data_IF_394365565686
#
_entry.id   IF_394365565686
#
_cell.length_a   1.000
_cell.length_b   1.000
_cell.length_c   1.000
_cell.angle_alpha   90.00
_cell.angle_beta   90.00
_cell.angle_gamma   90.00
#
_symmetry.space_group_name_H-M   'P 1'
#
loop_
_entity.id
_entity.type
_entity.pdbx_description
1 polymer ?
#
# COMPACT_ATOMS: atom_id res chain seq x y z
N UNK A 1 -3.57 19.85 -12.81
CA UNK A 1 -3.38 18.94 -11.86
C UNK A 1 -2.13 19.24 -10.95
N UNK A 2 -2.75 19.22 -9.54
CA UNK A 2 -2.08 19.21 -8.48
C UNK A 2 -1.44 17.74 -8.42
N UNK A 3 -0.57 17.11 -9.29
CA UNK A 3 0.17 15.92 -8.77
C UNK A 3 1.07 16.12 -7.50
N UNK A 4 0.02 15.35 -6.31
CA UNK A 4 0.56 15.49 -4.69
C UNK A 4 1.60 14.92 -4.91
N UNK A 5 2.98 15.03 -5.04
CA UNK A 5 4.12 14.53 -4.52
C UNK A 5 4.09 14.20 -3.06
N UNK A 6 3.69 12.45 -2.72
CA UNK A 6 4.33 12.34 -1.68
C UNK A 6 6.00 12.25 -1.93
N UNK A 7 6.45 13.58 -0.72
CA UNK A 7 7.87 13.44 -0.93
C UNK A 7 8.39 12.58 -0.36
N UNK A 8 9.45 11.95 -0.77
CA UNK A 8 10.05 10.21 -0.23
C UNK A 8 9.97 10.66 1.17
N UNK A 9 9.25 10.78 2.10
CA UNK A 9 9.61 10.13 3.32
C UNK A 9 9.54 8.92 3.67
N UNK A 10 10.79 8.32 3.34
CA UNK A 10 11.52 7.03 3.76
C UNK A 10 11.02 6.74 5.35
N UNK A 11 9.83 6.06 5.25
CA UNK A 11 9.38 5.88 7.33
C UNK A 11 10.23 4.29 7.12
N UNK A 12 11.65 5.30 7.41
CA UNK A 12 12.80 4.09 8.30
C UNK A 12 11.94 2.88 9.53
N UNK A 13 11.59 2.08 8.70
CA UNK A 13 11.10 0.78 9.72
C UNK A 13 10.82 -0.29 8.38
N UNK A 14 11.08 -0.93 8.11
CA UNK A 14 10.87 -2.26 8.14
C UNK A 14 11.69 -3.27 7.18
N UNK A 15 13.20 -3.30 7.37
CA UNK A 15 14.16 -4.27 6.49
C UNK A 15 14.29 -5.75 6.23
N UNK A 16 12.92 -6.38 7.55
CA UNK A 16 13.16 -7.66 7.97
C UNK A 16 12.33 -8.18 7.04
N UNK A 17 11.02 -7.97 6.50
CA UNK A 17 9.79 -8.52 5.53
C UNK A 17 10.59 -7.90 4.03
N UNK A 18 10.54 -6.80 3.86
CA UNK A 18 11.13 -6.69 2.57
C UNK A 18 12.00 -7.39 1.93
N UNK A 19 12.93 -7.59 2.39
CA UNK A 19 13.98 -8.53 1.80
C UNK A 19 13.68 -9.96 1.84
N UNK A 20 12.30 -10.41 2.54
CA UNK A 20 11.99 -12.05 2.55
C UNK A 20 11.23 -12.03 1.20
N UNK A 21 10.31 -10.44 0.59
CA UNK A 21 9.35 -10.43 -0.75
C UNK A 21 10.78 -10.40 -1.58
N UNK A 22 11.84 -9.64 -1.05
CA UNK A 22 13.08 -8.94 -2.45
C UNK A 22 13.38 -10.30 -3.08
N UNK A 23 14.25 -11.47 -1.98
CA UNK A 23 14.06 -12.94 -1.71
C UNK A 23 13.42 -13.73 -2.96
N UNK A 24 11.94 -13.98 -2.48
CA UNK A 24 11.07 -14.16 -3.42
C UNK A 24 11.00 -14.17 -5.20
N UNK A 25 11.19 -12.92 -5.20
CA UNK A 25 10.96 -11.99 -6.32
C UNK A 25 12.10 -12.56 -7.54
N UNK A 26 13.60 -12.59 -6.47
CA UNK A 26 15.18 -12.92 -7.15
C UNK A 26 14.86 -14.06 -7.32
N UNK A 27 14.11 -14.62 -6.75
CA UNK A 27 14.38 -16.65 -6.83
C UNK A 27 13.09 -16.92 -8.35
N UNK A 28 12.44 -15.82 -8.18
CA UNK A 28 11.17 -15.96 -9.35
C UNK A 28 11.82 -15.59 -10.47
N UNK A 29 12.61 -14.63 -10.50
CA UNK A 29 13.36 -13.88 -11.53
C UNK A 29 14.30 -14.77 -12.29
N UNK A 30 15.30 -15.72 -11.18
CA UNK A 30 15.91 -17.11 -11.88
C UNK A 30 15.62 -18.10 -12.34
N UNK A 31 14.18 -18.41 -12.03
CA UNK A 31 13.34 -19.68 -12.23
C UNK A 31 13.19 -19.70 -13.76
N UNK A 32 13.63 -21.23 -14.30
CA UNK A 32 13.36 -21.41 -15.64
C UNK A 32 11.84 -20.87 -16.20
N UNK A 33 11.75 -20.78 -17.66
CA UNK A 33 10.13 -20.43 -17.80
C UNK A 33 9.39 -21.60 -17.33
N UNK A 34 9.62 -23.18 -17.54
CA UNK A 34 9.08 -23.94 -17.02
C UNK A 34 8.62 -24.48 -15.93
N UNK A 35 9.68 -23.65 -14.79
CA UNK A 35 9.26 -23.64 -13.31
C UNK A 35 8.58 -22.13 -12.93
N UNK A 36 8.29 -21.34 -13.71
CA UNK A 36 7.86 -19.90 -13.34
C UNK A 36 6.40 -20.40 -12.38
N UNK A 37 5.74 -21.41 -13.20
CA UNK A 37 4.22 -21.45 -12.79
C UNK A 37 4.34 -22.29 -11.20
N UNK A 38 5.18 -22.99 -10.92
CA UNK A 38 5.31 -23.60 -10.06
C UNK A 38 5.84 -22.54 -8.37
N UNK A 39 6.77 -21.71 -9.15
CA UNK A 39 7.15 -20.82 -7.86
C UNK A 39 6.37 -19.36 -8.17
N UNK A 40 5.43 -19.33 -8.95
CA UNK A 40 4.60 -18.45 -8.58
C UNK A 40 3.32 -18.55 -7.39
N UNK A 41 3.17 -20.17 -7.27
CA UNK A 41 2.07 -21.16 -6.81
C UNK A 41 3.02 -21.40 -5.17
N UNK A 42 4.23 -21.12 -5.21
CA UNK A 42 4.75 -20.84 -4.21
C UNK A 42 5.01 -19.90 -3.26
N UNK A 43 5.30 -18.58 -4.34
CA UNK A 43 4.81 -17.36 -3.63
C UNK A 43 3.52 -16.81 -3.39
N UNK A 44 2.73 -17.68 -3.70
CA UNK A 44 1.18 -17.32 -3.21
C UNK A 44 0.53 -18.26 -2.01
N UNK A 45 1.19 -19.28 -2.08
CA UNK A 45 1.36 -19.68 -0.76
C UNK A 45 1.41 -19.04 0.49
N UNK A 46 2.49 -19.01 -0.03
CA UNK A 46 3.44 -18.24 1.41
C UNK A 46 3.04 -16.53 1.71
N UNK A 47 2.51 -15.53 0.38
CA UNK A 47 1.73 -14.96 0.52
C UNK A 47 0.61 -15.25 1.52
N UNK A 48 -0.44 -16.31 1.01
CA UNK A 48 -1.50 -15.94 1.93
C UNK A 48 -1.54 -16.88 3.66
N UNK A 49 -0.12 -17.69 3.63
CA UNK A 49 0.24 -18.30 5.07
C UNK A 49 0.60 -17.13 5.75
N UNK A 50 1.15 -15.89 5.27
CA UNK A 50 1.41 -14.96 6.11
C UNK A 50 0.15 -13.80 6.15
N UNK A 51 -0.17 -13.33 7.03
CA UNK A 51 -1.41 -12.38 7.37
C UNK A 51 -0.42 -11.02 7.03
N UNK A 52 0.75 -10.64 7.31
CA UNK A 52 1.26 -9.21 6.63
C UNK A 52 1.14 -9.23 5.42
N UNK A 53 1.76 -10.08 4.75
CA UNK A 53 1.97 -10.45 3.26
C UNK A 53 0.66 -10.39 2.70
N UNK A 54 -0.35 -10.88 3.44
CA UNK A 54 -1.64 -11.24 2.28
C UNK A 54 -2.18 -9.52 2.36
N UNK A 55 -2.36 -9.03 3.15
CA UNK A 55 -2.77 -6.93 2.75
C UNK A 55 -1.70 -6.50 1.56
N UNK A 56 -0.85 -7.49 1.10
CA UNK A 56 0.28 -6.91 0.34
C UNK A 56 0.16 -7.69 -1.42
N UNK A 57 -0.56 -9.00 -0.87
CA UNK A 57 -1.09 -9.98 -1.67
C UNK A 57 -1.28 -9.26 -3.69
N UNK A 58 -1.92 -8.46 -4.04
CA UNK A 58 -2.31 -7.64 -4.93
C UNK A 58 -1.10 -7.01 -5.81
N UNK A 59 -0.22 -6.09 -4.71
CA UNK A 59 0.35 -5.23 -4.84
C UNK A 59 1.80 -5.90 -5.63
N UNK A 60 1.88 -7.25 -4.89
CA UNK A 60 3.20 -8.16 -5.11
C UNK A 60 2.98 -9.22 -6.57
N UNK A 61 1.74 -9.56 -6.20
CA UNK A 61 1.13 -10.35 -7.60
C UNK A 61 1.09 -9.12 -9.08
N UNK A 62 0.76 -8.29 -8.72
CA UNK A 62 0.69 -7.13 -9.80
C UNK A 62 2.26 -6.77 -10.62
N UNK A 63 2.84 -6.66 -9.40
CA UNK A 63 4.37 -6.41 -9.51
C UNK A 63 5.26 -7.46 -10.51
N UNK A 64 4.91 -8.98 -10.26
CA UNK A 64 5.15 -9.98 -10.80
C UNK A 64 5.13 -9.99 -12.32
N UNK A 65 3.42 -9.74 -12.33
CA UNK A 65 2.69 -9.90 -13.62
C UNK A 65 3.16 -8.76 -14.30
N UNK A 66 3.16 -7.32 -14.11
CA UNK A 66 3.73 -6.11 -15.15
C UNK A 66 5.09 -5.41 -15.03
N UNK A 67 5.79 -5.77 -14.07
CA UNK A 67 7.12 -5.33 -13.65
C UNK A 67 8.37 -5.86 -13.94
N UNK A 68 8.27 -6.91 -13.52
CA UNK A 68 9.34 -8.08 -12.93
C UNK A 68 10.07 -8.71 -14.12
N UNK A 69 9.05 -8.75 -15.45
CA UNK A 69 9.82 -9.35 -16.26
C UNK A 69 10.18 -8.60 -17.07
N UNK A 70 11.80 -8.40 -17.47
CA UNK A 70 12.16 -7.52 -18.16
C UNK A 70 13.57 -6.55 -17.23
N UNK A 71 13.50 -7.07 -15.94
CA UNK A 71 14.27 -6.02 -15.11
C UNK A 71 15.46 -7.34 -14.97
N UNK A 72 16.32 -6.30 -14.51
CA UNK A 72 17.76 -7.61 -14.32
C UNK A 72 17.66 -7.59 -12.42
N UNK A 73 18.31 -8.56 -11.73
CA UNK A 73 17.89 -8.96 -10.51
C UNK A 73 18.27 -8.23 -9.86
N UNK A 74 19.68 -7.30 -10.39
CA UNK A 74 20.07 -6.40 -9.27
C UNK A 74 19.26 -5.12 -9.16
N UNK A 75 18.45 -4.86 -10.12
CA UNK A 75 17.31 -4.21 -10.03
C UNK A 75 16.10 -4.21 -9.47
N UNK A 76 15.81 -5.52 -9.15
CA UNK A 76 14.14 -5.75 -8.72
C UNK A 76 13.93 -5.09 -7.37
N UNK A 77 15.32 -4.28 -6.37
CA UNK A 77 14.86 -3.79 -5.02
C UNK A 77 14.25 -2.26 -5.48
N UNK A 78 15.16 -1.24 -6.54
CA UNK A 78 14.53 -0.30 -6.86
C UNK A 78 13.22 -0.12 -7.59
N UNK A 79 13.05 -0.95 -8.24
CA UNK A 79 12.02 -1.41 -9.27
C UNK A 79 10.90 -1.57 -8.70
N UNK A 80 11.16 -2.32 -7.39
CA UNK A 80 9.94 -2.74 -6.54
C UNK A 80 9.43 -1.79 -5.58
N UNK A 81 9.92 -1.04 -5.31
CA UNK A 81 9.79 0.62 -4.18
C UNK A 81 9.46 1.22 -5.29
N UNK A 82 10.16 1.87 -6.48
CA UNK A 82 9.26 3.04 -7.52
C UNK A 82 8.18 2.35 -7.53
N UNK A 83 7.62 1.02 -8.45
CA UNK A 83 6.27 0.84 -8.10
C UNK A 83 5.14 0.91 -6.89
N UNK A 84 6.25 0.28 -5.96
CA UNK A 84 5.18 0.61 -5.06
C UNK A 84 4.69 2.21 -4.41
N UNK A 85 5.50 3.26 -4.44
CA UNK A 85 5.50 4.33 -4.84
C UNK A 85 4.58 4.95 -5.72
N UNK A 86 4.34 4.60 -7.31
CA UNK A 86 3.48 4.82 -7.98
C UNK A 86 1.80 4.08 -7.72
N UNK A 87 2.22 3.33 -7.10
CA UNK A 87 0.90 2.31 -7.02
C UNK A 87 0.40 3.18 -5.43
N UNK A 88 1.08 3.81 -4.50
CA UNK A 88 0.36 4.23 -3.54
C UNK A 88 0.02 5.74 -3.52
N UNK A 89 0.76 6.32 -4.32
CA UNK A 89 0.05 7.73 -5.07
C UNK A 89 -1.07 7.67 -5.73
N UNK A 90 -0.70 6.89 -6.93
CA UNK A 90 -2.27 6.98 -7.67
C UNK A 90 -3.61 6.34 -6.49
N UNK A 91 -3.07 4.72 -5.61
CA UNK A 91 -4.20 4.57 -4.92
C UNK A 91 -4.43 5.89 -3.98
N UNK A 92 -3.81 6.04 -3.63
CA UNK A 92 -4.01 7.98 -2.13
C UNK A 92 -5.20 8.73 -2.85
N UNK A 93 -4.66 8.71 -4.33
CA UNK A 93 -5.64 10.09 -4.95
C UNK A 93 -7.19 9.27 -5.55
N UNK A 94 -7.10 8.14 -5.98
CA UNK A 94 -8.51 7.34 -5.65
C UNK A 94 -9.35 7.44 -4.80
N UNK A 95 -8.80 7.66 -3.44
CA UNK A 95 -9.13 7.12 -2.11
C UNK A 95 -9.88 8.49 -1.74
N UNK A 96 -9.50 9.81 -1.55
CA UNK A 96 -9.51 11.12 -1.78
C UNK A 96 -10.39 11.46 -3.04
N UNK A 97 -10.38 11.09 -3.79
CA UNK A 97 -11.66 11.46 -4.77
C UNK A 97 -13.11 11.15 -4.49
N UNK A 98 -12.73 9.70 -4.34
CA UNK A 98 -14.22 8.52 -4.27
C UNK A 98 -14.78 9.02 -2.83
N UNK A 99 -14.21 9.24 -1.73
CA UNK A 99 -14.71 9.87 -0.42
C UNK A 99 -14.90 11.24 -0.14
N UNK A 100 -14.18 11.67 -1.59
CA UNK A 100 -14.51 13.35 -1.12
C UNK A 100 -13.91 14.09 -0.04
N UNK A 101 -12.34 13.76 0.03
CA UNK A 101 -11.41 14.03 0.95
C UNK A 101 -10.72 15.55 0.29
N UNK A 102 -10.51 16.14 1.61
CA UNK A 102 -9.11 17.24 1.04
C UNK A 102 -7.86 16.67 1.52
N UNK A 103 -7.37 16.37 0.59
CA UNK A 103 -6.16 15.73 -0.24
C UNK A 103 -4.76 16.08 1.02
N UNK A 104 -4.72 17.14 1.33
CA UNK A 104 -3.84 17.72 2.16
C UNK A 104 -3.75 17.46 3.44
N UNK A 105 -5.17 17.43 4.35
CA UNK A 105 -5.45 16.97 5.59
C UNK A 105 -5.65 15.48 5.94
N UNK A 106 -5.57 14.95 4.34
CA UNK A 106 -6.11 13.61 4.48
C UNK A 106 -4.28 12.40 4.21
N UNK A 107 -3.35 13.19 3.90
CA UNK A 107 -2.11 13.28 3.70
C UNK A 107 -1.41 13.65 5.41
N UNK A 108 -1.78 14.62 5.86
CA UNK A 108 -1.18 15.06 7.24
C UNK A 108 -1.93 13.48 8.49
N UNK A 109 -3.20 13.35 7.85
CA UNK A 109 -3.86 12.74 8.85
C UNK A 109 -3.60 11.04 8.95
N UNK A 110 -2.69 10.33 7.97
CA UNK A 110 -2.02 9.64 7.67
C UNK A 110 -0.64 8.93 8.02
N UNK A 111 0.22 10.68 7.72
CA UNK A 111 1.24 11.27 8.23
C UNK A 111 1.34 10.79 10.22
N UNK A 112 0.28 11.30 10.69
CA UNK A 112 -0.02 11.43 11.80
C UNK A 112 -0.51 10.17 12.47
N UNK A 113 -0.75 9.53 12.14
CA UNK A 113 -1.23 7.71 12.14
C UNK A 113 -0.37 7.20 11.93
N UNK A 114 0.65 7.06 11.16
CA UNK A 114 2.22 6.68 10.99
C UNK A 114 2.68 6.62 12.07
N UNK A 115 3.70 8.20 12.39
CA UNK A 115 4.21 8.69 13.51
C UNK A 115 3.82 8.19 14.71
N UNK A 116 2.60 8.02 15.22
CA UNK A 116 1.94 8.04 16.65
C UNK A 116 1.38 6.96 16.56
N UNK A 117 1.34 5.79 15.78
CA UNK A 117 0.66 4.67 15.58
C UNK A 117 -0.54 4.15 16.15
N UNK A 118 -1.33 5.27 16.35
CA UNK A 118 -2.75 5.56 17.26
C UNK A 118 -4.06 5.89 15.76
N UNK A 119 -4.71 5.18 15.98
CA UNK A 119 -5.93 4.93 14.52
C UNK A 119 -6.48 6.58 15.05
N UNK A 120 -6.88 7.11 13.76
CA UNK A 120 -7.84 8.22 13.96
C UNK A 120 -9.04 8.19 14.29
N UNK A 121 -9.31 9.48 15.19
CA UNK A 121 -10.95 9.43 15.85
C UNK A 121 -11.92 9.99 15.00
N UNK A 122 -13.05 9.68 14.82
CA UNK A 122 -13.85 9.97 14.35
C UNK A 122 -14.00 11.57 14.02
N UNK A 123 -13.25 12.52 14.93
CA UNK A 123 -12.96 14.10 14.74
C UNK A 123 -12.21 14.02 13.49
N UNK A 124 -11.32 13.42 13.63
CA UNK A 124 -10.22 13.30 12.74
C UNK A 124 -10.30 13.10 11.13
N UNK A 125 -11.64 12.14 10.90
CA UNK A 125 -12.02 11.78 9.89
C UNK A 125 -13.28 13.00 9.20
N UNK A 126 -13.50 13.33 10.17
CA UNK A 126 -14.64 14.64 9.97
C UNK A 126 -14.20 15.91 9.11
N UNK A 127 -12.81 15.86 9.61
CA UNK A 127 -12.15 17.26 9.73
C UNK A 127 -11.76 17.16 8.04
N UNK A 128 -11.11 16.18 7.60
CA UNK A 128 -10.43 15.82 5.87
C UNK A 128 -11.64 15.90 4.97
N UNK A 129 -13.03 15.58 5.18
CA UNK A 129 -14.15 15.30 4.42
C UNK A 129 -14.05 17.18 4.01
N UNK A 130 -14.21 16.72 2.67
CA UNK A 130 -14.82 18.01 1.69
C UNK A 130 -16.12 18.58 2.37
N UNK A 131 -17.00 17.67 2.21
CA UNK A 131 -18.42 17.91 2.77
C UNK A 131 -18.91 17.17 3.82
N UNK A 132 -18.78 18.24 4.95
CA UNK A 132 -19.32 17.48 6.54
C UNK A 132 -20.52 16.72 6.12
N UNK A 133 -20.99 15.30 7.08
CA UNK A 133 -22.19 14.56 6.43
C UNK A 133 -22.94 14.69 7.61
N UNK A 134 -24.37 15.36 7.13
CA UNK A 134 -25.42 15.00 8.54
C UNK A 134 -25.05 14.16 9.50
N UNK A 135 -25.43 14.05 10.81
CA UNK A 135 -25.82 13.67 11.75
C UNK A 135 -26.22 12.36 11.51
N UNK A 136 -27.04 11.92 11.17
CA UNK A 136 -27.96 10.68 10.17
C UNK A 136 -26.65 9.76 9.77
N UNK A 137 -26.02 10.50 8.78
CA UNK A 137 -24.88 9.88 7.63
C UNK A 137 -23.83 10.05 8.30
N UNK A 138 -23.63 10.12 9.03
CA UNK A 138 -21.87 10.25 9.93
C UNK A 138 -21.52 8.38 10.68
N UNK A 139 -22.90 7.94 10.92
CA UNK A 139 -22.74 6.44 11.38
C UNK A 139 -22.07 5.70 10.48
N UNK A 140 -22.41 5.84 8.99
CA UNK A 140 -22.10 5.45 8.33
C UNK A 140 -20.81 5.96 7.33
N UNK A 141 -20.73 6.98 6.79
CA UNK A 141 -19.54 7.59 6.52
C UNK A 141 -18.24 7.39 7.07
N UNK A 142 -18.15 7.60 8.46
CA UNK A 142 -16.77 7.77 9.45
C UNK A 142 -16.47 6.47 9.47
N UNK A 143 -16.94 5.54 9.43
CA UNK A 143 -16.78 4.38 9.75
C UNK A 143 -16.01 3.65 8.26
N UNK A 144 -16.88 4.16 7.42
CA UNK A 144 -16.01 3.41 5.92
C UNK A 144 -15.15 4.19 5.85
N UNK A 145 -14.85 5.66 6.09
CA UNK A 145 -13.63 6.27 5.46
C UNK A 145 -12.65 6.02 6.15
N UNK A 146 -12.91 5.65 7.60
CA UNK A 146 -11.43 5.42 8.45
C UNK A 146 -11.21 4.05 8.08
N UNK A 147 -11.86 3.20 8.29
CA UNK A 147 -11.75 1.25 7.34
C UNK A 147 -10.86 2.02 6.23
N UNK A 148 -11.30 2.31 4.63
CA UNK A 148 -10.60 2.50 3.62
C UNK A 148 -9.15 2.66 4.15
N UNK A 149 -8.93 4.48 4.97
CA UNK A 149 -7.65 4.83 5.50
C UNK A 149 -6.90 3.59 6.62
N UNK A 150 -7.10 3.09 6.69
CA UNK A 150 -6.53 1.89 7.52
C UNK A 150 -6.00 0.68 6.52
N UNK A 151 -6.90 0.68 5.79
CA UNK A 151 -6.95 -0.33 4.78
C UNK A 151 -5.40 0.43 3.79
N UNK A 152 -5.55 1.40 3.50
CA UNK A 152 -4.68 1.98 2.37
C UNK A 152 -3.22 1.81 2.92
N UNK A 153 -3.19 2.36 5.02
CA UNK A 153 -2.02 2.28 5.71
C UNK A 153 -1.48 0.62 5.46
N UNK A 154 -2.71 -0.21 6.03
CA UNK A 154 -1.50 -1.62 6.00
C UNK A 154 -1.21 -2.10 4.74
N UNK A 155 -1.93 -1.27 3.66
CA UNK A 155 -1.29 -1.83 2.26
C UNK A 155 -0.12 -1.49 1.76
N UNK A 156 0.22 -0.55 2.26
CA UNK A 156 1.24 0.38 1.44
C UNK A 156 2.33 0.78 2.56
N UNK A 157 2.10 1.19 3.98
CA UNK A 157 3.12 1.46 5.06
C UNK A 157 3.52 0.16 5.55
N UNK A 158 2.53 -0.84 6.40
CA UNK A 158 2.97 -1.38 7.06
C UNK A 158 3.43 -3.11 6.62
N UNK A 159 4.41 -3.15 6.49
CA UNK A 159 5.77 -4.54 5.92
C UNK A 159 5.26 -5.31 7.46
N UNK A 160 4.99 -4.79 8.82
CA UNK A 160 5.39 -5.28 9.50
C UNK A 160 3.72 -6.28 10.26
#
# INVERSE_FOLDING_TARGET
MKDVDFELELIHKDEINVSYILKLLAKYSQSKQKDKTKQKENINNLINSNPILRSKKELIEEFINTTLSGIDIENIEDEFFRFIDIKKEKSFNILCKEENLNIDKAKELIENYLYDSRKPLSDDIVDILLVKPKLLERKKVIPRVLDKIVEFVDKFYNFN
#
